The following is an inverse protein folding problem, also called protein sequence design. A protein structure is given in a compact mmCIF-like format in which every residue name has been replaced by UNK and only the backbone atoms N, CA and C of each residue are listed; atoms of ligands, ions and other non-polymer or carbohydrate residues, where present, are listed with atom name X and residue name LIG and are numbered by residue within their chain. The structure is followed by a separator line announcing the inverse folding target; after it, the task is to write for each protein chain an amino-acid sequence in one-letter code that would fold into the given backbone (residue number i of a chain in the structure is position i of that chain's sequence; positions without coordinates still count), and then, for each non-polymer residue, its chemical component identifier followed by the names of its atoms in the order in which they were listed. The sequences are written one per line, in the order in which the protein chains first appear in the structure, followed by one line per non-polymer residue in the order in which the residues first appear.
data_IF_965647033621
#
_entry.id   IF_965647033621
#
_cell.length_a   1.000
_cell.length_b   1.000
_cell.length_c   1.000
_cell.angle_alpha   90.00
_cell.angle_beta   90.00
_cell.angle_gamma   90.00
#
_symmetry.space_group_name_H-M   'P 1'
#
loop_
_entity.id
_entity.type
_entity.pdbx_description
1 polymer ?
#
# COMPACT_ATOMS: atom_id res chain seq x y z
N UNK A 1 9.93 -15.65 -0.76
CA UNK A 1 9.61 -14.06 -1.22
C UNK A 1 10.66 -13.58 -0.52
N UNK A 2 11.72 -13.77 0.10
CA UNK A 2 13.04 -13.27 0.83
C UNK A 2 14.12 -13.09 -0.65
N UNK A 3 14.12 -13.70 -1.29
CA UNK A 3 15.46 -13.84 -2.60
C UNK A 3 14.67 -12.29 -3.73
N UNK A 4 13.52 -12.46 -3.41
CA UNK A 4 12.70 -11.95 -4.38
C UNK A 4 12.96 -10.12 -3.92
N UNK A 5 12.55 -9.77 -2.12
CA UNK A 5 13.06 -8.48 -1.60
C UNK A 5 14.07 -8.25 -1.26
N UNK A 6 15.12 -9.21 -1.71
CA UNK A 6 16.60 -8.91 -1.43
C UNK A 6 17.15 -8.42 -2.66
N UNK A 7 16.38 -8.97 -4.01
CA UNK A 7 17.04 -8.33 -5.07
C UNK A 7 16.42 -7.17 -5.55
N UNK A 8 15.28 -6.79 -5.30
CA UNK A 8 14.21 -5.48 -5.70
C UNK A 8 15.32 -4.35 -4.17
N UNK A 9 16.06 -4.73 -3.28
CA UNK A 9 17.06 -3.77 -2.58
C UNK A 9 18.21 -3.65 -3.46
N UNK A 10 18.57 -4.33 -4.10
CA UNK A 10 19.75 -4.35 -4.94
C UNK A 10 19.27 -3.83 -6.35
N UNK A 11 18.46 -4.22 -7.26
CA UNK A 11 17.81 -3.44 -8.36
C UNK A 11 17.44 -1.73 -8.15
N UNK A 12 17.54 -1.29 -6.95
CA UNK A 12 17.68 0.46 -6.61
C UNK A 12 19.63 1.09 -7.31
N UNK A 13 19.58 0.14 -7.02
CA UNK A 13 21.14 0.24 -7.50
C UNK A 13 21.63 -0.07 -9.03
N UNK A 14 20.48 -0.15 -9.34
CA UNK A 14 20.33 -1.08 -11.06
C UNK A 14 21.17 -2.46 -10.70
N UNK A 15 20.58 -3.49 -11.85
CA UNK A 15 21.12 -4.91 -11.51
C UNK A 15 21.53 -4.77 -13.25
N UNK A 16 22.66 -5.22 -13.28
CA UNK A 16 22.85 -5.80 -14.64
C UNK A 16 22.85 -7.16 -14.78
N UNK A 17 22.16 -7.90 -15.46
CA UNK A 17 21.94 -10.07 -15.01
C UNK A 17 23.38 -9.84 -16.15
N UNK A 18 23.70 -11.73 -16.58
CA UNK A 18 24.78 -11.41 -17.41
C UNK A 18 23.72 -12.31 -18.43
N UNK A 19 24.38 -11.88 -19.25
CA UNK A 19 23.77 -12.45 -20.55
C UNK A 19 23.35 -14.20 -20.74
N UNK A 20 24.03 -15.04 -20.27
CA UNK A 20 23.56 -16.73 -19.92
C UNK A 20 21.65 -16.58 -19.16
N UNK A 21 21.84 -15.43 -17.81
CA UNK A 21 20.47 -15.46 -17.37
C UNK A 21 19.75 -14.07 -18.22
N UNK A 22 19.98 -13.19 -18.98
CA UNK A 22 18.81 -12.88 -19.83
C UNK A 22 18.51 -13.84 -21.08
N UNK A 23 19.56 -14.96 -21.62
CA UNK A 23 18.87 -15.57 -22.38
C UNK A 23 17.76 -16.80 -21.95
N UNK A 24 17.87 -17.08 -20.31
CA UNK A 24 17.36 -18.15 -19.50
C UNK A 24 16.12 -17.15 -19.67
N UNK A 25 15.65 -16.13 -19.41
CA UNK A 25 14.38 -15.49 -18.70
C UNK A 25 13.64 -14.95 -19.97
N UNK A 26 14.31 -14.84 -21.37
CA UNK A 26 13.82 -14.51 -22.34
C UNK A 26 12.67 -15.05 -22.82
N UNK A 27 12.63 -16.71 -22.67
CA UNK A 27 11.37 -17.43 -23.49
C UNK A 27 10.40 -16.82 -22.43
N UNK A 28 10.62 -16.51 -20.89
CA UNK A 28 9.41 -16.26 -19.58
C UNK A 28 9.05 -14.90 -20.45
N UNK A 29 9.77 -13.76 -20.77
CA UNK A 29 9.18 -12.25 -20.86
C UNK A 29 7.90 -12.99 -22.40
N UNK A 30 9.39 -13.11 -23.16
CA UNK A 30 7.88 -13.79 -24.69
C UNK A 30 6.65 -14.25 -23.98
N UNK A 31 6.28 -15.02 -23.20
CA UNK A 31 5.45 -15.62 -23.18
C UNK A 31 4.36 -14.86 -22.06
N UNK A 32 4.92 -13.81 -21.47
CA UNK A 32 4.03 -13.19 -20.79
C UNK A 32 3.58 -11.26 -21.64
N UNK A 33 4.39 -10.97 -22.74
CA UNK A 33 4.08 -10.39 -23.51
C UNK A 33 3.27 -10.89 -24.46
N UNK A 34 2.77 -12.28 -25.15
CA UNK A 34 1.93 -13.10 -26.25
C UNK A 34 0.79 -13.79 -25.06
N UNK A 35 1.16 -12.98 -23.60
CA UNK A 35 -0.71 -14.25 -22.77
C UNK A 35 -1.69 -13.25 -22.82
N UNK A 36 -2.56 -13.28 -23.56
CA UNK A 36 -4.06 -12.99 -23.75
C UNK A 36 -4.79 -13.31 -22.20
N UNK A 37 -4.33 -14.26 -21.19
CA UNK A 37 -5.09 -14.46 -20.18
C UNK A 37 -4.27 -13.47 -19.17
N UNK A 38 -4.81 -13.18 -17.89
CA UNK A 38 -4.73 -12.38 -17.15
C UNK A 38 -3.99 -13.40 -15.86
N UNK A 39 -4.15 -14.23 -15.82
CA UNK A 39 -3.60 -15.21 -14.83
C UNK A 39 -2.50 -15.86 -15.09
N UNK A 40 -2.87 -15.92 -16.68
CA UNK A 40 -1.29 -16.56 -17.01
C UNK A 40 0.14 -15.85 -17.09
N UNK A 41 -0.65 -14.51 -17.61
CA UNK A 41 0.56 -13.01 -16.86
C UNK A 41 0.77 -13.22 -15.71
N UNK A 42 -0.11 -13.15 -14.53
CA UNK A 42 0.77 -13.21 -13.47
C UNK A 42 1.86 -14.05 -13.00
N UNK A 43 1.37 -15.75 -13.64
CA UNK A 43 1.95 -16.33 -13.18
C UNK A 43 3.55 -15.94 -13.71
N UNK A 44 3.04 -15.77 -15.17
CA UNK A 44 4.68 -15.56 -15.97
C UNK A 44 5.56 -14.86 -15.60
N UNK A 45 4.90 -13.57 -14.64
CA UNK A 45 5.52 -12.55 -13.91
C UNK A 45 6.21 -13.19 -12.83
N UNK A 46 5.35 -13.75 -12.27
CA UNK A 46 6.15 -14.52 -10.89
C UNK A 46 7.33 -15.45 -11.10
N UNK A 47 7.24 -16.41 -11.75
CA UNK A 47 8.29 -16.96 -12.52
C UNK A 47 9.35 -16.32 -13.07
N UNK A 48 9.08 -14.84 -13.47
CA UNK A 48 10.39 -14.19 -13.95
C UNK A 48 11.09 -13.51 -12.76
N UNK A 49 9.90 -13.26 -12.27
CA UNK A 49 11.13 -12.75 -10.65
C UNK A 49 11.24 -13.77 -9.90
N UNK A 50 10.93 -15.09 -9.55
CA UNK A 50 11.83 -15.61 -8.80
C UNK A 50 12.99 -16.39 -9.37
N UNK A 51 12.97 -16.35 -11.00
CA UNK A 51 14.24 -16.66 -11.86
C UNK A 51 15.18 -16.04 -11.28
N UNK A 52 15.13 -14.20 -12.05
CA UNK A 52 15.84 -13.21 -11.66
C UNK A 52 16.64 -13.13 -9.87
N UNK A 53 15.45 -13.36 -8.93
CA UNK A 53 16.25 -13.44 -7.35
C UNK A 53 17.23 -14.78 -7.38
N UNK A 54 16.88 -15.70 -8.00
CA UNK A 54 17.86 -16.91 -7.45
C UNK A 54 19.20 -16.44 -8.55
N UNK A 55 19.03 -15.43 -9.12
CA UNK A 55 20.62 -15.52 -9.92
C UNK A 55 21.90 -15.53 -8.94
N UNK A 56 22.79 -15.65 -9.02
CA UNK A 56 24.17 -14.85 -8.46
C UNK A 56 25.04 -14.29 -9.20
N UNK A 57 24.84 -14.14 -10.88
CA UNK A 57 25.42 -13.68 -11.38
C UNK A 57 25.09 -12.37 -12.38
N UNK A 58 25.30 -11.96 -11.02
CA UNK A 58 24.91 -10.07 -11.59
C UNK A 58 25.64 -9.16 -11.43
N UNK A 59 25.37 -7.98 -11.86
CA UNK A 59 26.35 -6.78 -11.56
C UNK A 59 25.65 -5.98 -10.87
N UNK A 60 26.03 -4.87 -9.96
CA UNK A 60 25.38 -3.71 -9.25
C UNK A 60 26.03 -2.75 -9.97
N UNK A 61 25.19 -1.73 -10.25
CA UNK A 61 25.43 -0.78 -11.40
C UNK A 61 26.02 0.31 -11.11
N UNK A 62 25.41 1.15 -9.70
CA UNK A 62 25.42 2.01 -9.02
C UNK A 62 26.57 1.56 -7.71
N UNK A 63 27.70 2.26 -7.63
CA UNK A 63 28.51 1.98 -6.23
C UNK A 63 27.78 2.88 -4.63
N UNK A 64 27.37 3.72 -4.94
CA UNK A 64 26.20 4.63 -4.10
C UNK A 64 25.04 4.58 -4.78
N UNK A 65 23.84 4.23 -3.72
CA UNK A 65 22.46 4.64 -4.51
C UNK A 65 22.06 6.26 -4.41
N UNK A 66 21.38 6.65 -5.36
CA UNK A 66 21.79 8.17 -5.46
C UNK A 66 20.54 8.46 -3.92
N UNK A 67 20.68 9.25 -3.38
CA UNK A 67 19.87 9.94 -2.13
C UNK A 67 18.98 9.61 -1.32
N UNK A 68 18.51 8.64 -2.09
CA UNK A 68 17.45 8.06 -2.37
C UNK A 68 17.62 7.11 -0.88
N UNK A 69 18.61 6.17 -0.21
CA UNK A 69 18.60 5.60 0.26
C UNK A 69 18.71 5.77 1.58
N UNK A 70 19.17 6.93 2.16
CA UNK A 70 19.15 7.37 3.43
C UNK A 70 17.54 7.53 4.20
N UNK A 71 17.11 7.94 3.27
CA UNK A 71 15.43 7.60 3.98
C UNK A 71 14.60 6.66 3.99
N UNK A 72 14.60 5.81 2.95
CA UNK A 72 13.79 4.40 3.14
C UNK A 72 14.02 3.08 4.03
N UNK A 73 15.33 3.12 4.76
CA UNK A 73 15.53 2.30 5.55
C UNK A 73 15.11 2.59 7.05
N UNK A 74 15.35 4.14 7.19
CA UNK A 74 14.67 4.61 7.93
C UNK A 74 13.09 4.75 8.38
N UNK A 75 12.61 5.19 7.04
CA UNK A 75 11.48 5.52 6.83
C UNK A 75 10.49 3.99 6.97
N UNK A 76 10.94 3.22 6.88
CA UNK A 76 9.68 1.65 6.33
C UNK A 76 9.51 1.21 8.56
N UNK A 77 10.55 1.67 9.62
CA UNK A 77 9.75 1.46 10.71
C UNK A 77 8.51 2.16 11.23
N UNK A 78 9.13 3.48 10.71
CA UNK A 78 8.32 4.43 11.24
C UNK A 78 7.00 4.67 10.45
N UNK A 79 6.45 4.18 9.17
CA UNK A 79 5.55 4.50 8.33
C UNK A 79 5.21 3.22 8.82
N UNK A 80 5.16 2.07 9.20
CA UNK A 80 4.80 0.97 9.63
C UNK A 80 4.14 1.47 11.12
N UNK A 81 5.20 1.69 12.35
CA UNK A 81 4.15 2.50 13.35
C UNK A 81 3.25 2.98 12.99
N UNK A 82 3.29 4.08 12.37
CA UNK A 82 2.13 5.14 12.00
C UNK A 82 0.60 4.17 11.13
N UNK A 83 0.89 3.46 10.28
CA UNK A 83 -0.19 2.68 9.92
C UNK A 83 -0.83 1.61 10.96
N UNK A 84 0.42 0.84 12.00
CA UNK A 84 -0.17 0.74 12.90
C UNK A 84 -1.07 1.54 14.12
N UNK A 85 -0.33 2.32 14.31
CA UNK A 85 -1.36 3.25 15.40
C UNK A 85 -2.71 3.78 14.71
N UNK A 86 -2.52 4.29 13.22
CA UNK A 86 -3.91 4.83 12.85
C UNK A 86 -4.82 3.33 12.38
N UNK A 87 -4.82 1.93 12.29
CA UNK A 87 -5.53 1.23 12.99
C UNK A 87 -5.59 0.80 14.01
N UNK A 88 -4.89 1.14 15.28
CA UNK A 88 -5.74 0.94 16.21
C UNK A 88 -6.60 1.75 16.88
N UNK A 89 -6.07 2.98 15.93
CA UNK A 89 -7.22 4.22 16.75
C UNK A 89 -8.23 4.55 15.72
N UNK A 90 -8.37 4.27 14.40
CA UNK A 90 -9.42 5.31 13.49
C UNK A 90 -10.48 5.29 14.23
N UNK A 91 -11.12 4.66 15.16
CA UNK A 91 -12.45 5.02 15.79
C UNK A 91 -12.79 6.27 16.61
N UNK A 92 -11.33 6.70 16.84
CA UNK A 92 -11.52 8.29 17.77
C UNK A 92 -10.78 9.25 16.59
N UNK A 93 -10.81 9.98 17.40
CA UNK A 93 -10.15 11.65 16.83
C UNK A 93 -8.96 11.37 17.16
N UNK A 94 -8.41 11.49 15.97
CA UNK A 94 -6.54 11.58 15.81
C UNK A 94 -5.98 12.69 15.44
N UNK A 95 -5.20 13.62 16.01
CA UNK A 95 -4.85 14.54 15.21
C UNK A 95 -3.13 14.78 15.12
N UNK A 96 -2.49 15.35 13.77
CA UNK A 96 -2.05 15.31 13.16
C UNK A 96 -0.63 15.61 14.30
N UNK A 97 -0.57 16.08 15.40
CA UNK A 97 -0.02 16.76 16.08
C UNK A 97 0.77 15.04 17.36
N UNK A 98 -0.31 14.56 17.48
CA UNK A 98 -0.35 13.08 17.99
C UNK A 98 0.56 12.30 17.27
N UNK A 99 0.22 12.21 15.65
CA UNK A 99 1.01 11.28 14.93
C UNK A 99 2.98 11.12 14.86
N UNK A 100 2.58 12.73 14.22
CA UNK A 100 4.18 13.07 14.23
C UNK A 100 4.80 12.79 15.45
N UNK A 101 4.22 12.93 16.31
CA UNK A 101 5.18 13.14 17.42
C UNK A 101 5.48 11.45 17.61
N UNK A 102 4.29 10.65 17.19
CA UNK A 102 5.28 9.20 17.48
C UNK A 102 6.64 8.58 16.67
N UNK A 103 6.91 9.49 15.42
CA UNK A 103 8.01 9.23 14.31
C UNK A 103 9.02 10.28 14.85
N UNK A 104 9.26 11.48 15.58
CA UNK A 104 9.65 12.66 15.51
C UNK A 104 9.65 13.59 14.68
N UNK A 105 8.62 14.07 13.90
CA UNK A 105 8.81 14.97 12.86
C UNK A 105 8.40 15.74 12.98
N UNK A 106 8.70 17.41 12.41
CA UNK A 106 8.23 18.51 12.37
C UNK A 106 6.66 17.93 11.77
N UNK A 107 5.34 18.88 11.59
CA UNK A 107 4.57 19.12 10.44
C UNK A 107 4.77 19.28 9.46
N UNK A 108 5.54 19.71 9.10
CA UNK A 108 5.78 19.73 7.04
C UNK A 108 6.71 18.87 6.58
N UNK A 109 7.65 18.25 7.58
CA UNK A 109 8.42 16.86 7.32
C UNK A 109 6.99 15.69 7.36
N UNK A 110 6.30 15.65 8.26
CA UNK A 110 5.46 14.38 8.48
C UNK A 110 4.21 14.40 7.63
N UNK A 111 3.99 15.89 7.02
CA UNK A 111 2.58 15.91 5.77
C UNK A 111 3.53 15.20 4.26
N UNK A 112 4.93 15.60 4.37
CA UNK A 112 5.37 15.35 3.21
C UNK A 112 5.67 13.42 2.99
N UNK A 113 6.71 13.58 4.31
CA UNK A 113 6.65 11.91 4.45
C UNK A 113 5.58 11.06 4.26
N UNK A 114 4.35 11.11 4.75
CA UNK A 114 3.02 10.35 4.82
C UNK A 114 2.57 10.98 2.62
N UNK A 115 2.59 11.73 2.49
CA UNK A 115 2.38 11.92 0.69
C UNK A 115 3.52 10.77 0.01
N UNK A 116 4.84 11.17 0.46
CA UNK A 116 5.88 10.08 -0.24
C UNK A 116 5.49 9.05 0.05
N UNK A 117 5.02 8.24 1.11
CA UNK A 117 4.79 6.76 1.51
C UNK A 117 3.59 6.41 1.07
N UNK A 118 2.33 6.82 0.92
CA UNK A 118 0.64 6.51 0.85
C UNK A 118 0.40 6.93 -0.52
N UNK A 119 0.50 8.26 -1.52
CA UNK A 119 0.27 8.49 -2.21
C UNK A 119 -0.65 9.65 -1.57
N UNK A 120 -0.92 9.96 -0.56
CA UNK A 120 -2.39 10.27 -0.36
C UNK A 120 -2.14 11.29 1.09
N UNK A 121 -3.00 12.75 1.70
CA UNK A 121 -2.79 13.46 2.35
C UNK A 121 -2.91 12.33 3.54
N UNK A 122 -2.74 13.02 4.92
CA UNK A 122 -2.73 12.41 6.44
C UNK A 122 -4.30 12.16 6.39
N UNK A 123 -5.13 12.76 6.57
CA UNK A 123 -6.42 13.13 6.30
C UNK A 123 -7.15 11.75 5.20
N UNK A 124 -6.83 11.74 4.10
CA UNK A 124 -7.24 10.92 2.95
C UNK A 124 -6.93 9.62 3.54
N UNK A 125 -5.67 9.31 3.76
CA UNK A 125 -5.21 8.09 4.79
C UNK A 125 -5.86 7.55 5.69
N UNK A 126 -6.33 8.51 6.60
CA UNK A 126 -6.90 7.93 7.52
C UNK A 126 -8.52 7.53 7.25
N UNK A 127 -9.23 8.48 6.31
CA UNK A 127 -10.25 8.55 6.11
C UNK A 127 -10.33 6.74 5.19
N UNK A 128 -9.31 6.65 4.55
CA UNK A 128 -9.43 5.37 3.68
C UNK A 128 -9.50 4.16 4.85
N UNK A 129 -8.77 4.12 5.66
CA UNK A 129 -8.48 3.29 6.98
C UNK A 129 -9.65 2.97 7.61
N UNK A 130 -10.51 4.06 7.87
CA UNK A 130 -12.05 3.89 7.94
C UNK A 130 -12.87 3.61 7.58
N UNK A 131 -12.75 3.79 6.17
CA UNK A 131 -13.87 3.48 5.21
C UNK A 131 -13.74 1.92 4.75
N UNK A 132 -12.60 1.78 4.61
CA UNK A 132 -12.41 -0.26 4.90
C UNK A 132 -13.00 -0.37 5.96
N UNK A 133 -12.82 -0.36 7.17
CA UNK A 133 -13.68 -0.66 8.32
C UNK A 133 -14.89 -0.52 8.47
N UNK A 134 -15.30 0.70 7.80
CA UNK A 134 -17.13 0.85 7.62
C UNK A 134 -17.28 -0.54 6.76
N UNK A 135 -17.02 -0.26 5.80
CA UNK A 135 -17.30 -1.65 4.48
C UNK A 135 -17.41 -2.57 5.23
N UNK A 136 -16.22 -3.25 6.03
CA UNK A 136 -16.63 -4.54 6.60
C UNK A 136 -17.71 -4.97 7.64
N UNK A 137 -17.79 -3.87 8.25
CA UNK A 137 -18.76 -3.68 9.72
C UNK A 137 -20.08 -3.62 8.70
N UNK A 138 -20.36 -2.71 7.97
CA UNK A 138 -21.92 -2.81 6.86
C UNK A 138 -22.08 -4.23 6.18
N UNK A 139 -21.10 -5.17 5.70
CA UNK A 139 -21.62 -6.67 5.14
C UNK A 139 -21.65 -7.53 6.18
N UNK A 140 -20.63 -7.27 7.40
CA UNK A 140 -20.99 -8.36 8.40
C UNK A 140 -21.76 -8.21 9.44
N UNK A 141 -22.40 -6.89 9.76
CA UNK A 141 -23.24 -6.56 10.37
C UNK A 141 -24.57 -5.90 9.92
N UNK A 142 -25.13 -6.55 9.10
CA UNK A 142 -26.32 -6.41 8.32
C UNK A 142 -27.75 -5.41 9.42
N UNK A 143 -28.02 -5.66 10.40
CA UNK A 143 -29.14 -5.22 11.19
C UNK A 143 -28.80 -4.35 12.30
N UNK A 144 -27.26 -3.82 12.25
CA UNK A 144 -26.70 -2.38 12.66
C UNK A 144 -27.06 -1.09 11.21
N UNK A 145 -27.29 -0.06 12.17
CA UNK A 145 -27.74 1.68 11.52
C UNK A 145 -26.56 2.02 11.35
N UNK A 146 -26.63 2.27 10.00
CA UNK A 146 -24.88 2.86 8.75
C UNK A 146 -24.68 4.36 9.88
N UNK A 147 -25.46 5.16 10.50
CA UNK A 147 -24.65 5.94 11.61
C UNK A 147 -24.04 5.53 12.04
N UNK A 148 -24.59 4.17 13.29
CA UNK A 148 -24.16 3.96 14.48
C UNK A 148 -22.46 3.30 13.78
N UNK A 149 -22.50 2.55 12.75
CA UNK A 149 -21.38 2.12 12.05
C UNK A 149 -20.08 3.27 11.71
N UNK A 150 -20.94 4.31 10.77
CA UNK A 150 -19.84 6.01 10.65
C UNK A 150 -19.32 6.44 11.89
N UNK A 151 -20.44 6.35 13.08
CA UNK A 151 -19.75 7.06 14.51
C UNK A 151 -18.58 5.67 14.55
N UNK A 152 -18.73 4.71 14.99
CA UNK A 152 -17.81 3.63 15.36
C UNK A 152 -16.58 3.43 14.45
N UNK A 153 -16.52 3.64 13.59
CA UNK A 153 -15.44 3.52 13.02
C UNK A 153 -15.02 5.60 12.76
N UNK A 154 -14.80 6.58 13.50
CA UNK A 154 -14.82 7.95 13.73
C UNK A 154 -14.74 8.84 12.79
N UNK A 155 -16.17 8.48 12.20
CA UNK A 155 -16.71 9.61 11.46
C UNK A 155 -17.98 10.46 12.33
N UNK A 156 -17.69 11.53 12.86
CA UNK A 156 -17.78 12.89 13.51
C UNK A 156 -19.25 13.46 12.51
N UNK A 157 -19.45 13.12 11.04
CA UNK A 157 -20.83 14.18 10.67
C UNK A 157 -20.66 12.43 9.45
N UNK A 158 -22.09 12.59 9.75
CA UNK A 158 -22.74 10.85 8.34
C UNK A 158 -22.86 11.99 7.57
N UNK A 159 -23.12 12.88 6.94
CA UNK A 159 -22.99 13.39 5.29
C UNK A 159 -21.63 13.62 4.80
N UNK A 160 -20.46 14.13 5.89
CA UNK A 160 -19.41 13.74 5.65
C UNK A 160 -19.15 12.19 5.18
N UNK A 161 -18.94 11.41 5.92
CA UNK A 161 -19.42 9.74 5.79
C UNK A 161 -19.55 9.31 4.28
N UNK A 162 -21.03 10.02 3.85
CA UNK A 162 -22.11 9.30 3.66
C UNK A 162 -20.82 9.87 1.43
N UNK A 163 -20.37 11.10 1.45
CA UNK A 163 -20.21 11.67 0.74
C UNK A 163 -18.63 10.88 0.29
N UNK A 164 -17.78 11.03 1.71
CA UNK A 164 -16.49 9.89 1.41
C UNK A 164 -16.59 9.25 1.42
N UNK A 165 -17.17 7.95 1.48
CA UNK A 165 -17.81 6.29 0.95
C UNK A 165 -18.26 6.32 -0.51
N UNK A 166 -19.47 7.24 -0.91
CA UNK A 166 -19.73 6.91 -2.15
C UNK A 166 -18.60 7.29 -3.15
N UNK A 167 -17.50 8.63 -3.19
CA UNK A 167 -16.11 8.73 -3.53
C UNK A 167 -15.12 7.18 -3.67
N UNK A 168 -15.18 6.35 -2.51
CA UNK A 168 -14.36 5.39 -2.50
C UNK A 168 -14.82 4.21 -2.90
N UNK A 169 -16.26 3.73 -2.70
CA UNK A 169 -16.98 2.50 -3.17
C UNK A 169 -18.12 2.49 -3.97
N UNK A 170 -18.26 4.48 -4.96
CA UNK A 170 -19.13 4.18 -6.20
C UNK A 170 -20.55 4.31 -5.57
N UNK A 171 -20.83 3.86 -4.17
CA UNK A 171 -22.17 3.28 -3.54
C UNK A 171 -22.20 4.58 -2.87
N UNK A 172 -23.58 4.88 -2.28
CA UNK A 172 -23.79 5.38 -1.04
C UNK A 172 -23.76 4.14 0.60
N UNK A 173 -23.66 4.01 1.35
CA UNK A 173 -23.54 3.25 2.87
C UNK A 173 -24.49 2.01 2.64
N UNK A 174 -26.05 3.28 2.71
CA UNK A 174 -27.00 1.74 2.53
C UNK A 174 -27.27 0.67 0.65
N UNK A 175 -27.14 1.17 0.00
CA UNK A 175 -27.23 0.40 -1.27
C UNK A 175 -26.09 -0.28 -1.33
N UNK A 176 -25.13 -0.73 -0.65
CA UNK A 176 -23.81 -1.03 -0.41
C UNK A 176 -23.93 -2.05 0.37
N UNK A 177 -24.38 -1.79 1.32
CA UNK A 177 -25.02 -2.40 2.26
C UNK A 177 -26.00 -3.85 1.90
N UNK A 178 -26.87 -3.39 1.26
CA UNK A 178 -27.78 -4.27 0.29
C UNK A 178 -27.34 -5.10 -0.64
N UNK A 179 -26.33 -4.62 -1.35
CA UNK A 179 -25.73 -5.39 -2.21
C UNK A 179 -25.00 -6.67 -2.09
N UNK A 180 -24.30 -6.35 -0.84
CA UNK A 180 -23.41 -7.40 -0.05
C UNK A 180 -23.76 -8.41 1.20
N UNK A 181 -25.21 -7.82 1.27
CA UNK A 181 -26.07 -8.61 2.49
C UNK A 181 -26.97 -9.19 1.53
#
# INVERSE_FOLDING_TARGET
FYPIKKMFEYARRGIAFSEETVSRVEPIVENLIRSEDRFDSVLNFLMLLNCLARESDYHILAQRSVSIENNVNYDMPRIQKVMQFLNDNFHRDISIAEVKALVNMSEPTFRRFIKRHSGKSFVNLLNDIRLGAASRMLIENPTKNVSEIAYKCGFNNLSNFNRIFKKGKGLTPSPFKTFYT
#
